data_IF_869018947641
#
_entry.id   IF_869018947641
#
_cell.length_a   1.000
_cell.length_b   1.000
_cell.length_c   1.000
_cell.angle_alpha   90.00
_cell.angle_beta   90.00
_cell.angle_gamma   90.00
#
_symmetry.space_group_name_H-M   'P 1'
#
loop_
_entity.id
_entity.type
_entity.pdbx_description
1 polymer ?
#
# COMPACT_ATOMS: atom_id res chain seq x y z
N UNK A 1 -17.29 -3.26 -43.16
CA UNK A 1 -16.40 -3.93 -42.77
C UNK A 1 -15.13 -2.82 -42.39
N UNK A 2 -14.34 -3.10 -41.11
CA UNK A 2 -13.51 -1.89 -40.88
C UNK A 2 -14.78 -1.96 -39.32
N UNK A 3 -14.74 -2.71 -38.17
CA UNK A 3 -13.45 -3.42 -37.75
C UNK A 3 -12.80 -2.86 -36.95
N UNK A 4 -13.22 -2.04 -36.32
CA UNK A 4 -12.63 -0.90 -34.65
C UNK A 4 -12.22 -2.41 -33.76
N UNK A 5 -10.92 -2.30 -33.42
CA UNK A 5 -9.54 -3.51 -33.35
C UNK A 5 -10.23 -3.47 -31.71
N UNK A 6 -10.60 -4.89 -31.48
CA UNK A 6 -11.52 -5.14 -30.02
C UNK A 6 -10.15 -5.53 -29.24
N UNK A 7 -8.58 -4.86 -29.98
CA UNK A 7 -7.29 -5.20 -29.04
C UNK A 7 -6.59 -4.52 -28.24
N UNK A 8 -7.74 -3.44 -27.55
CA UNK A 8 -7.20 -2.12 -26.65
C UNK A 8 -7.97 -2.67 -25.08
N UNK A 9 -8.66 -3.84 -25.13
CA UNK A 9 -9.09 -4.12 -23.76
C UNK A 9 -8.09 -5.80 -23.29
N UNK A 10 -7.26 -6.33 -23.51
CA UNK A 10 -6.55 -7.50 -22.79
C UNK A 10 -4.86 -7.30 -22.82
N UNK A 11 -4.38 -5.68 -22.67
CA UNK A 11 -3.11 -5.72 -22.11
C UNK A 11 -3.07 -4.81 -21.20
N UNK A 12 -3.91 -5.44 -20.19
CA UNK A 12 -4.07 -4.56 -18.54
C UNK A 12 -3.51 -5.81 -17.23
N UNK A 13 -3.39 -7.03 -18.05
CA UNK A 13 -3.25 -8.78 -16.73
C UNK A 13 -1.67 -8.80 -16.82
N UNK A 14 -0.83 -7.99 -17.64
CA UNK A 14 0.63 -8.36 -17.12
C UNK A 14 1.13 -7.46 -16.00
N UNK A 15 0.95 -6.03 -15.31
CA UNK A 15 2.40 -5.31 -14.84
C UNK A 15 1.97 -4.59 -13.95
N UNK A 16 0.75 -4.63 -13.01
CA UNK A 16 0.51 -3.60 -11.79
C UNK A 16 -0.09 -4.43 -10.83
N UNK A 17 1.16 -5.73 -10.86
CA UNK A 17 1.16 -5.78 -8.95
C UNK A 17 2.41 -4.78 -8.81
N UNK A 18 2.39 -4.20 -7.79
CA UNK A 18 3.06 -3.06 -7.46
C UNK A 18 4.77 -3.64 -6.95
N UNK A 19 5.16 -4.05 -7.12
CA UNK A 19 6.39 -3.73 -7.56
C UNK A 19 6.76 -4.24 -5.97
N UNK A 20 6.45 -4.96 -4.66
CA UNK A 20 6.98 -4.46 -3.10
C UNK A 20 8.57 -4.33 -2.95
N UNK A 21 8.31 -3.14 -2.70
CA UNK A 21 9.82 -3.13 -2.15
C UNK A 21 10.71 -4.03 -1.56
N UNK A 22 11.93 -4.38 -2.65
CA UNK A 22 12.50 -5.65 -2.19
C UNK A 22 12.82 -5.93 -0.72
N UNK A 23 12.92 -5.17 0.28
CA UNK A 23 13.02 -5.09 1.70
C UNK A 23 11.63 -5.47 2.23
N UNK A 24 10.55 -5.89 1.99
CA UNK A 24 9.30 -5.84 2.26
C UNK A 24 8.24 -6.89 1.89
N UNK A 25 8.59 -8.05 0.64
CA UNK A 25 8.19 -8.54 0.20
C UNK A 25 6.87 -9.99 1.26
N UNK A 26 7.45 -9.53 2.54
CA UNK A 26 6.83 -10.45 3.40
C UNK A 26 6.19 -9.41 4.27
N UNK A 27 6.19 -8.30 4.31
CA UNK A 27 5.34 -6.69 4.88
C UNK A 27 4.40 -6.31 4.38
N UNK A 28 3.12 -6.72 4.58
CA UNK A 28 1.92 -5.68 4.06
C UNK A 28 1.93 -3.90 4.98
N UNK A 29 2.65 -4.15 6.58
CA UNK A 29 2.10 -2.82 7.20
C UNK A 29 3.79 -2.32 7.30
N UNK A 30 3.89 -0.80 6.98
CA UNK A 30 5.02 -0.16 7.16
C UNK A 30 4.67 1.14 7.87
N UNK A 31 5.25 1.40 8.89
CA UNK A 31 5.58 2.35 9.63
C UNK A 31 6.34 3.22 9.71
N UNK A 32 6.06 4.92 9.21
CA UNK A 32 6.98 5.96 9.15
C UNK A 32 7.55 6.02 10.44
N UNK A 33 8.48 6.14 10.92
CA UNK A 33 9.46 6.62 12.25
C UNK A 33 9.01 8.09 12.71
N UNK A 34 9.06 9.00 11.61
CA UNK A 34 9.15 10.08 11.35
C UNK A 34 7.95 11.06 11.97
N UNK A 35 6.65 10.30 11.74
CA UNK A 35 5.15 10.79 11.79
C UNK A 35 4.58 9.97 12.69
N UNK A 36 4.55 8.61 12.71
CA UNK A 36 3.68 7.74 12.97
C UNK A 36 2.87 7.24 12.63
N UNK A 37 2.78 7.80 11.66
CA UNK A 37 1.59 6.73 10.72
C UNK A 37 2.42 5.64 9.69
N UNK A 38 0.92 4.50 9.74
CA UNK A 38 1.31 3.85 9.24
C UNK A 38 0.31 3.41 7.95
N UNK A 39 0.73 2.70 6.87
CA UNK A 39 0.81 2.31 5.86
C UNK A 39 0.65 0.76 5.58
N UNK A 40 -0.49 0.80 4.40
CA UNK A 40 -0.80 -0.56 4.01
C UNK A 40 -0.28 -0.40 2.52
N UNK A 41 0.85 -1.54 2.50
CA UNK A 41 1.52 -1.76 0.89
C UNK A 41 0.69 -2.37 0.07
N UNK A 42 -0.24 -3.55 0.26
CA UNK A 42 -1.52 -3.73 -0.36
C UNK A 42 -2.86 -3.03 -1.03
N UNK A 43 -2.71 -1.67 -0.35
CA UNK A 43 -4.06 -0.55 -0.64
C UNK A 43 -3.49 -0.27 -2.50
N UNK A 44 -4.27 -0.49 -2.97
CA UNK A 44 -4.36 0.20 -4.64
C UNK A 44 -4.68 1.91 -4.41
N UNK A 45 -5.40 2.43 -3.22
CA UNK A 45 -5.56 3.49 -3.20
C UNK A 45 -4.25 4.19 -2.46
N UNK A 46 -3.48 3.64 -1.67
CA UNK A 46 -2.27 4.45 -1.67
C UNK A 46 -1.44 5.23 -1.96
N UNK A 47 -1.04 6.18 -2.41
CA UNK A 47 0.11 6.84 -3.38
C UNK A 47 1.31 6.20 -3.60
N UNK A 48 1.60 5.85 -4.42
CA UNK A 48 3.44 5.58 -4.69
C UNK A 48 4.34 6.44 -4.11
N UNK A 49 4.10 7.63 -4.31
CA UNK A 49 4.67 8.53 -3.87
C UNK A 49 5.44 8.71 -2.49
N UNK A 50 4.40 8.07 -1.62
CA UNK A 50 4.73 8.21 -0.29
C UNK A 50 5.65 6.82 0.05
N UNK A 51 5.27 5.90 -0.73
CA UNK A 51 6.07 4.25 -0.46
C UNK A 51 7.66 4.91 -1.03
N UNK A 52 7.62 5.56 -1.77
CA UNK A 52 9.03 5.66 -2.31
C UNK A 52 9.58 6.98 -1.38
N UNK A 53 9.09 7.85 -1.40
CA UNK A 53 9.47 8.90 -0.64
C UNK A 53 9.77 8.33 1.22
N UNK A 54 9.06 6.92 1.74
CA UNK A 54 9.34 6.52 2.92
C UNK A 54 10.63 5.42 2.54
N UNK A 55 10.87 4.83 1.64
CA UNK A 55 11.73 3.96 1.33
C UNK A 55 13.10 4.77 0.86
N UNK A 56 13.19 6.08 0.47
CA UNK A 56 14.44 6.88 0.19
C UNK A 56 14.84 7.59 1.64
N UNK A 57 13.50 7.60 3.07
CA UNK A 57 14.02 7.90 3.97
C UNK A 57 14.86 7.19 4.63
N UNK A 58 14.88 5.50 4.08
CA UNK A 58 15.00 4.72 5.02
C UNK A 58 14.45 4.36 6.69
N UNK A 59 13.41 5.95 6.74
CA UNK A 59 12.91 5.82 8.50
C UNK A 59 11.49 5.20 8.35
N UNK A 60 11.41 3.79 8.63
CA UNK A 60 10.45 3.07 8.19
C UNK A 60 10.81 1.96 9.57
N UNK A 61 9.62 1.17 10.03
CA UNK A 61 9.26 -0.17 10.61
C UNK A 61 8.61 -1.20 10.11
N UNK A 62 8.68 -2.37 10.34
CA UNK A 62 7.41 -3.39 10.48
C UNK A 62 7.24 -3.70 11.79
N UNK A 63 5.94 -4.53 11.69
CA UNK A 63 5.32 -4.82 12.90
C UNK A 63 5.87 -6.24 12.77
N UNK A 64 6.12 -6.74 14.27
CA UNK A 64 5.62 -8.12 14.88
C UNK A 64 4.95 -8.13 16.02
N UNK A 65 3.51 -8.99 15.58
CA UNK A 65 3.07 -9.12 14.16
C UNK A 65 2.56 -8.26 13.30
N UNK A 66 2.89 -8.88 12.15
CA UNK A 66 2.70 -7.66 11.03
C UNK A 66 0.82 -7.42 11.23
N UNK A 67 0.69 -7.24 11.76
CA UNK A 67 -1.19 -6.46 11.65
C UNK A 67 -1.31 -5.10 11.81
N UNK A 68 -2.36 -4.47 11.72
CA UNK A 68 -2.33 -2.94 11.87
C UNK A 68 -3.17 -2.77 13.30
N UNK A 69 -3.47 -3.72 13.70
CA UNK A 69 -3.62 -3.89 15.84
C UNK A 69 -2.58 -3.59 15.86
N UNK A 70 -1.38 -4.53 15.72
CA UNK A 70 0.12 -4.21 16.49
C UNK A 70 0.83 -2.76 16.38
N UNK A 71 0.42 -2.29 15.33
CA UNK A 71 0.81 -1.12 14.37
C UNK A 71 -0.14 0.11 15.70
N UNK A 72 -1.23 0.31 15.48
CA UNK A 72 -1.97 0.96 16.88
C UNK A 72 -1.53 0.88 18.28
N UNK A 73 -0.86 -0.71 18.58
CA UNK A 73 -0.52 -0.80 20.37
C UNK A 73 0.65 -0.11 19.98
N UNK A 74 1.54 0.10 19.03
CA UNK A 74 2.83 0.68 19.08
C UNK A 74 2.31 2.46 19.02
N UNK A 75 1.43 2.75 19.32
CA UNK A 75 1.01 4.08 18.66
C UNK A 75 0.94 5.02 17.15
N UNK A 76 0.88 4.14 16.27
CA UNK A 76 0.93 4.19 15.12
C UNK A 76 -0.56 4.54 14.82
N UNK A 77 -0.44 5.88 14.04
CA UNK A 77 -2.03 6.02 13.28
C UNK A 77 -1.92 5.47 11.83
N UNK A 78 -3.51 4.81 11.35
CA UNK A 78 -3.55 4.48 10.13
C UNK A 78 -3.29 5.83 9.33
N UNK A 79 -3.14 6.06 8.01
CA UNK A 79 -2.94 6.87 6.80
C UNK A 79 -4.63 6.61 6.45
N UNK A 80 -5.11 7.84 5.83
CA UNK A 80 -6.17 8.09 5.38
C UNK A 80 -6.75 7.29 4.23
N UNK A 81 -5.72 6.06 3.58
CA UNK A 81 -6.36 5.35 2.49
C UNK A 81 -7.01 4.04 3.44
N UNK A 82 -6.43 3.43 4.12
CA UNK A 82 -6.72 2.32 5.26
C UNK A 82 -7.74 3.02 5.70
N UNK A 83 -8.55 4.04 6.41
CA UNK A 83 -9.59 4.02 6.97
C UNK A 83 -10.88 4.49 6.10
N UNK A 84 -10.37 4.88 5.17
CA UNK A 84 -10.96 4.91 3.27
C UNK A 84 -11.48 3.83 2.84
N UNK A 85 -10.48 2.77 2.89
CA UNK A 85 -11.02 1.64 2.63
C UNK A 85 -12.10 0.59 3.66
N UNK A 86 -11.36 0.88 4.84
CA UNK A 86 -12.30 0.24 6.08
C UNK A 86 -13.69 0.95 5.72
N UNK A 87 -13.70 1.84 5.98
CA UNK A 87 -15.50 2.75 5.67
C UNK A 87 -16.30 2.04 4.65
N UNK A 88 -15.54 1.54 3.35
CA UNK A 88 -16.02 1.22 2.68
C UNK A 88 -16.62 0.11 2.55
N UNK A 89 -15.75 -0.94 3.00
CA UNK A 89 -16.48 -2.52 3.56
C UNK A 89 -17.48 -2.03 4.97
N UNK A 90 -17.60 -1.25 5.59
CA UNK A 90 -18.51 -0.95 6.14
C UNK A 90 -19.76 -0.18 6.02
N UNK A 91 -19.70 0.11 4.70
CA UNK A 91 -20.89 0.99 4.71
C UNK A 91 -21.76 0.14 3.33
#
# INVERSE_FOLDING_TARGET
MQGESRLALLLSLGFYAMSRPIRFEENQFVGDKRSQIVYDLDLPSLDKEIIDELMESEKFICFGPDTLNEARNRGYKPHKSIRESQDAENA
#
